data_IF_859539208897
#
_entry.id   IF_859539208897
#
_cell.length_a   1.000
_cell.length_b   1.000
_cell.length_c   1.000
_cell.angle_alpha   90.00
_cell.angle_beta   90.00
_cell.angle_gamma   90.00
#
_symmetry.space_group_name_H-M   'P 1'
#
loop_
_entity.id
_entity.type
_entity.pdbx_description
1 polymer ?
#
# COMPACT_ATOMS: atom_id res chain seq x y z
N UNK A 1 -3.49 -7.86 25.33
CA UNK A 1 -3.78 -9.48 25.12
C UNK A 1 -3.22 -10.57 26.38
N UNK A 2 -3.86 -11.21 26.84
CA UNK A 2 -3.28 -11.64 28.34
C UNK A 2 -2.40 -10.31 29.50
N UNK A 3 -0.83 -10.87 29.53
CA UNK A 3 -0.24 -9.59 30.43
C UNK A 3 0.33 -8.65 29.36
N UNK A 4 0.08 -9.00 28.02
CA UNK A 4 1.01 -8.13 26.85
C UNK A 4 0.11 -6.94 26.77
N UNK A 5 1.07 -5.64 26.95
CA UNK A 5 0.30 -4.59 26.23
C UNK A 5 0.87 -3.92 24.90
N UNK A 6 -0.15 -3.69 24.05
CA UNK A 6 0.32 -3.26 22.58
C UNK A 6 -0.27 -1.58 22.32
N UNK A 7 1.23 -0.78 21.72
CA UNK A 7 1.22 0.25 21.82
C UNK A 7 1.59 0.98 20.45
N UNK A 8 1.29 1.98 20.14
CA UNK A 8 2.30 2.28 18.71
C UNK A 8 3.96 3.33 19.32
N UNK A 9 4.60 3.43 18.92
CA UNK A 9 6.09 3.84 19.83
C UNK A 9 7.15 3.99 18.72
N UNK A 10 7.89 5.04 18.50
CA UNK A 10 8.88 5.42 17.46
C UNK A 10 9.57 5.84 18.56
N UNK A 11 11.05 4.92 17.59
CA UNK A 11 12.03 4.89 17.94
C UNK A 11 13.75 5.51 18.14
N UNK A 12 12.98 6.66 17.08
CA UNK A 12 14.04 7.21 16.52
C UNK A 12 14.41 6.87 15.04
N UNK A 13 14.04 5.69 14.86
CA UNK A 13 14.98 4.64 13.37
C UNK A 13 14.01 4.76 12.53
N UNK A 14 12.29 3.77 13.27
CA UNK A 14 11.96 3.05 12.42
C UNK A 14 10.55 4.13 12.58
N UNK A 15 10.22 5.06 12.74
CA UNK A 15 9.20 5.92 13.12
C UNK A 15 7.82 5.43 13.80
N UNK A 16 6.69 5.84 13.71
CA UNK A 16 5.45 5.04 14.64
C UNK A 16 5.09 3.52 13.83
N UNK A 17 5.59 2.49 14.60
CA UNK A 17 5.18 1.38 14.50
C UNK A 17 4.27 0.31 15.50
N UNK A 18 4.76 -0.40 15.66
CA UNK A 18 3.37 -1.85 16.63
C UNK A 18 4.41 -2.08 17.18
N UNK A 19 4.38 -1.82 18.58
CA UNK A 19 5.30 -2.21 19.60
C UNK A 19 4.39 -3.15 20.72
N UNK A 20 5.57 -4.36 21.15
CA UNK A 20 4.69 -5.18 22.54
C UNK A 20 5.04 -4.95 24.32
N UNK A 21 4.99 -5.16 25.14
CA UNK A 21 5.74 -5.09 26.39
C UNK A 21 4.76 -5.90 27.28
N UNK A 22 6.16 -6.38 27.67
CA UNK A 22 5.27 -7.52 29.19
C UNK A 22 5.52 -6.75 30.45
N UNK A 23 5.60 -5.44 30.53
CA UNK A 23 5.84 -4.61 31.70
C UNK A 23 7.29 -4.44 31.92
N UNK A 24 7.92 -4.81 31.18
CA UNK A 24 9.99 -4.87 31.59
C UNK A 24 10.48 -4.32 30.61
N UNK A 25 11.59 -3.56 30.43
CA UNK A 25 12.20 -2.81 29.60
C UNK A 25 12.45 -3.90 28.59
N UNK A 26 13.00 -5.02 28.95
CA UNK A 26 13.53 -5.98 27.93
C UNK A 26 12.52 -6.62 27.42
N UNK A 27 11.33 -6.85 27.53
CA UNK A 27 9.93 -7.01 27.30
C UNK A 27 9.18 -5.83 26.37
N UNK A 28 10.40 -4.77 26.38
CA UNK A 28 9.15 -4.01 25.73
C UNK A 28 10.02 -3.96 24.20
N UNK A 29 9.48 -4.47 23.29
CA UNK A 29 10.05 -4.71 21.59
C UNK A 29 9.78 -4.04 20.83
N UNK A 30 10.19 -3.73 19.56
CA UNK A 30 9.18 -3.67 17.95
C UNK A 30 8.51 -5.23 17.57
N UNK A 31 7.44 -5.01 17.75
CA UNK A 31 6.64 -6.21 17.33
C UNK A 31 6.99 -6.18 15.87
N UNK A 32 6.84 -5.43 15.42
CA UNK A 32 6.96 -5.50 13.55
C UNK A 32 7.02 -3.99 12.90
N UNK A 33 8.00 -3.84 12.17
CA UNK A 33 8.34 -2.54 11.41
C UNK A 33 7.43 -2.63 10.07
N UNK A 34 5.87 -2.01 10.33
CA UNK A 34 5.26 -2.46 9.06
C UNK A 34 5.21 -1.28 7.49
N UNK A 35 5.93 -0.40 7.60
CA UNK A 35 6.35 0.33 6.63
C UNK A 35 8.16 0.93 7.08
N UNK A 36 8.94 0.38 6.24
CA UNK A 36 10.53 -0.02 6.30
C UNK A 36 10.57 1.63 6.10
N UNK A 37 11.79 2.67 6.66
CA UNK A 37 11.93 3.58 6.08
C UNK A 37 11.80 4.82 6.93
N UNK A 38 12.32 6.00 6.66
CA UNK A 38 11.65 7.90 7.46
C UNK A 38 10.31 7.68 7.57
N UNK A 39 9.43 6.72 6.59
CA UNK A 39 7.86 6.64 7.22
C UNK A 39 7.25 6.22 8.15
N UNK A 40 6.20 6.08 8.71
CA UNK A 40 5.81 5.64 9.67
C UNK A 40 4.42 4.83 9.54
N UNK A 41 3.85 3.99 9.57
CA UNK A 41 2.65 3.03 9.30
C UNK A 41 1.40 3.35 10.32
N UNK A 42 1.78 4.18 11.66
CA UNK A 42 0.63 4.80 12.57
C UNK A 42 -0.56 3.96 13.13
N UNK A 43 -0.05 2.93 13.82
CA UNK A 43 -0.91 1.80 14.10
C UNK A 43 -2.13 2.63 15.24
N UNK A 44 -3.50 2.32 14.73
CA UNK A 44 -4.28 2.95 15.42
C UNK A 44 -5.41 2.20 16.01
N UNK A 45 -6.41 2.28 16.68
CA UNK A 45 -7.60 1.85 17.07
C UNK A 45 -7.64 0.20 17.38
N UNK A 46 -6.39 0.17 18.31
CA UNK A 46 -5.68 -1.14 19.29
C UNK A 46 -6.76 -1.79 19.75
N UNK A 47 -7.22 -3.05 19.39
CA UNK A 47 -8.81 -3.78 19.85
C UNK A 47 -8.24 -5.38 20.10
N UNK A 48 -8.11 -5.86 21.32
CA UNK A 48 -7.59 -7.08 21.74
C UNK A 48 -9.63 -7.91 21.90
N UNK A 49 -9.15 -8.92 20.47
CA UNK A 49 -10.41 -9.78 20.55
C UNK A 49 -9.99 -11.42 20.41
N UNK A 50 -10.18 -11.58 22.37
CA UNK A 50 -9.51 -13.01 22.63
C UNK A 50 -8.06 -12.71 22.64
N UNK A 51 -7.28 -13.33 21.46
CA UNK A 51 -5.90 -13.93 21.44
C UNK A 51 -5.59 -13.40 20.13
N UNK A 52 -6.24 -12.17 19.63
CA UNK A 52 -5.97 -11.43 18.42
C UNK A 52 -6.15 -10.07 18.77
N UNK A 53 -5.17 -9.43 18.33
CA UNK A 53 -5.13 -7.96 18.20
C UNK A 53 -5.17 -7.38 17.13
N UNK A 54 -6.79 -6.34 16.39
CA UNK A 54 -6.91 -5.94 15.17
C UNK A 54 -6.75 -4.95 15.54
N UNK A 55 -6.23 -3.81 14.58
CA UNK A 55 -5.71 -2.77 13.96
C UNK A 55 -5.69 -2.15 12.75
N UNK A 56 -5.39 -0.24 13.05
CA UNK A 56 -5.38 0.13 11.36
C UNK A 56 -4.09 0.16 11.24
N UNK A 57 -3.20 0.27 10.18
CA UNK A 57 -1.69 0.90 9.78
C UNK A 57 -2.10 0.65 8.06
N UNK A 58 -0.72 1.60 8.23
CA UNK A 58 -0.60 1.88 6.42
C UNK A 58 0.99 1.51 6.30
N UNK A 59 0.87 0.28 5.34
CA UNK A 59 1.99 -0.23 4.83
C UNK A 59 2.67 0.39 3.74
N UNK A 60 2.51 1.68 3.28
CA UNK A 60 3.07 2.84 2.14
C UNK A 60 2.29 1.87 0.29
N UNK A 61 1.75 0.61 0.84
CA UNK A 61 1.20 -0.12 -0.57
C UNK A 61 -0.50 -0.16 -0.60
N UNK A 62 -1.20 -0.34 0.09
CA UNK A 62 -2.65 -0.47 0.30
C UNK A 62 -3.33 0.38 0.98
N UNK A 63 -2.26 1.74 1.46
CA UNK A 63 -2.99 2.61 2.36
C UNK A 63 -3.26 2.55 3.59
N UNK A 64 -4.23 2.75 4.54
CA UNK A 64 -4.63 3.01 5.71
C UNK A 64 -5.69 1.76 6.14
N UNK A 65 -5.60 0.19 6.03
CA UNK A 65 -6.02 -1.11 6.36
C UNK A 65 -6.22 -1.71 7.26
N UNK A 66 -7.08 -2.60 7.32
CA UNK A 66 -7.14 -3.72 8.57
C UNK A 66 -6.42 -4.44 8.49
N UNK A 67 -5.38 -4.35 9.88
CA UNK A 67 -4.55 -5.38 10.29
C UNK A 67 -5.15 -6.51 11.62
N UNK A 68 -4.26 -7.63 11.87
CA UNK A 68 -4.31 -8.27 12.45
C UNK A 68 -3.19 -9.25 13.21
N UNK A 69 -2.56 -9.19 14.45
CA UNK A 69 -1.62 -9.89 14.88
C UNK A 69 -1.77 -10.88 16.53
N UNK A 70 -1.10 -12.11 15.96
CA UNK A 70 -1.25 -12.69 17.40
C UNK A 70 -0.29 -12.62 18.13
N UNK A 71 0.20 -11.23 18.51
CA UNK A 71 1.57 -11.10 19.19
C UNK A 71 2.84 -11.76 18.66
N UNK A 72 3.46 -11.68 17.42
CA UNK A 72 4.17 -12.33 16.88
C UNK A 72 4.74 -11.38 15.59
N UNK A 73 5.86 -11.29 15.36
CA UNK A 73 6.20 -10.13 13.94
C UNK A 73 5.34 -11.05 12.63
N UNK A 74 5.65 -12.45 12.90
CA UNK A 74 5.28 -13.16 11.79
C UNK A 74 3.70 -13.30 11.36
N UNK A 75 3.08 -13.26 12.73
CA UNK A 75 1.23 -13.31 12.73
C UNK A 75 0.86 -11.77 12.46
N UNK A 76 1.92 -10.79 12.49
CA UNK A 76 1.47 -9.45 12.05
C UNK A 76 0.98 -9.70 10.49
N UNK A 77 0.06 -9.40 10.08
CA UNK A 77 -0.54 -9.45 9.04
C UNK A 77 -1.95 -8.49 8.59
N UNK A 78 -1.76 -8.04 7.10
CA UNK A 78 -2.78 -7.16 6.59
C UNK A 78 -3.88 -8.32 6.48
N UNK A 79 -5.25 -8.23 6.70
CA UNK A 79 -6.64 -8.94 6.65
C UNK A 79 -7.12 -9.10 5.35
N UNK A 80 -7.14 -8.32 4.77
CA UNK A 80 -7.76 -7.59 3.26
C UNK A 80 -7.17 -6.16 3.03
N UNK A 81 -6.95 -6.38 1.95
CA UNK A 81 -6.67 -4.71 1.80
C UNK A 81 -8.21 -4.40 0.42
N UNK A 82 -8.41 -3.27 1.06
CA UNK A 82 -9.83 -2.81 0.46
C UNK A 82 -9.16 -1.91 -1.00
N UNK A 83 -7.83 -0.95 -1.03
CA UNK A 83 -7.38 -0.75 -2.04
C UNK A 83 -6.88 -1.53 -2.98
N UNK A 84 -7.35 -2.35 -4.08
CA UNK A 84 -6.29 -2.93 -5.17
C UNK A 84 -6.00 -1.86 -5.94
N UNK A 85 -4.80 -1.59 -6.55
CA UNK A 85 -4.49 -0.93 -7.56
C UNK A 85 -4.48 -2.37 -8.80
N UNK A 86 -5.54 -1.73 -9.95
CA UNK A 86 -5.63 -2.60 -11.21
C UNK A 86 -4.76 -2.62 -11.58
N UNK A 87 -3.77 -3.67 -12.07
CA UNK A 87 -2.54 -3.21 -13.06
C UNK A 87 -3.16 -3.23 -14.52
N UNK A 88 -3.38 -2.49 -14.77
CA UNK A 88 -3.80 -2.07 -16.17
C UNK A 88 -2.70 -2.66 -16.86
N UNK A 89 -2.49 -3.49 -17.24
CA UNK A 89 -1.77 -4.24 -18.70
C UNK A 89 -2.48 -3.50 -19.85
N UNK A 90 -1.61 -2.31 -19.97
CA UNK A 90 -1.76 -1.91 -21.32
C UNK A 90 -1.35 -3.28 -22.64
N UNK A 91 -2.28 -4.22 -23.18
CA UNK A 91 -1.43 -5.02 -24.34
C UNK A 91 -2.11 -4.12 -25.69
N UNK A 92 -1.31 -3.05 -26.19
CA UNK A 92 -1.55 -2.22 -26.82
C UNK A 92 -1.38 -3.01 -28.35
N UNK A 93 -2.32 -3.96 -28.54
CA UNK A 93 -2.18 -4.62 -30.03
C UNK A 93 -2.92 -3.38 -30.80
N UNK A 94 -2.56 -2.67 -31.33
CA UNK A 94 -2.81 -1.71 -32.26
C UNK A 94 -2.80 -2.08 -33.93
N UNK A 95 -4.02 -3.26 -34.55
CA UNK A 95 -4.47 -3.46 -35.30
C UNK A 95 -5.08 -3.04 -36.14
N UNK A 96 -4.81 -2.07 -37.39
CA UNK A 96 -5.47 -1.29 -38.55
C UNK A 96 -6.80 -0.79 -38.25
N UNK A 97 -6.99 0.26 -38.26
CA UNK A 97 -8.36 0.74 -39.19
C UNK A 97 -7.89 2.34 -39.22
N UNK A 98 -7.32 2.60 -40.47
CA UNK A 98 -7.50 3.85 -41.86
C UNK A 98 -8.81 4.05 -41.51
N UNK A 99 -9.57 5.28 -41.36
CA UNK A 99 -10.56 5.89 -41.46
C UNK A 99 -10.81 7.00 -42.57
N UNK A 100 -10.28 7.30 -43.48
CA UNK A 100 -10.63 8.23 -44.57
C UNK A 100 -11.72 9.13 -43.93
N UNK A 101 -11.44 10.18 -43.33
CA UNK A 101 -12.22 11.47 -43.40
C UNK A 101 -11.38 12.35 -44.23
N UNK A 102 -12.73 12.51 -45.70
CA UNK A 102 -12.33 13.42 -46.68
C UNK A 102 -13.18 15.14 -45.89
N UNK A 103 -12.13 15.88 -46.15
CA UNK A 103 -12.17 17.51 -46.72
C UNK A 103 -11.35 17.96 -47.48
N UNK A 104 -12.27 17.78 -48.92
CA UNK A 104 -12.28 18.95 -49.38
C UNK A 104 -11.23 20.19 -49.93
N UNK A 105 -10.74 19.75 -50.60
CA UNK A 105 -10.62 20.53 -51.56
C UNK A 105 -9.40 22.08 -51.41
N UNK A 106 -8.13 21.92 -52.22
CA UNK A 106 -7.45 23.04 -52.91
C UNK A 106 -6.63 22.40 -53.90
N UNK A 107 -6.53 22.38 -54.96
CA UNK A 107 -6.33 22.90 -56.32
C UNK A 107 -5.59 23.58 -56.69
N UNK A 108 -3.99 23.45 -57.22
CA UNK A 108 -3.73 24.13 -57.90
C UNK A 108 -2.60 23.37 -58.60
N UNK A 109 -2.35 23.68 -59.97
CA UNK A 109 -1.64 23.05 -61.31
C UNK A 109 -0.76 24.16 -61.11
N UNK A 110 0.69 23.31 -61.44
CA UNK A 110 1.17 23.70 -62.61
C UNK A 110 2.48 22.85 -62.85
N UNK A 111 2.99 21.87 -63.84
CA UNK A 111 3.95 21.74 -65.19
C UNK A 111 5.53 22.12 -64.43
N UNK A 112 5.81 21.38 -65.42
CA UNK A 112 6.19 21.03 -66.68
C UNK A 112 6.87 19.80 -66.91
N UNK A 113 7.10 19.20 -67.75
CA UNK A 113 7.76 17.73 -68.60
C UNK A 113 8.94 18.55 -69.35
N UNK A 114 10.16 18.07 -69.58
CA UNK A 114 10.76 17.74 -70.67
C UNK A 114 11.83 16.75 -70.16
#
# INVERSE_FOLDING_TARGET
>A
MGNTLFFSANDGVNGFELWKSDGTATGTVLLKNILPGFSWSGPSNLTAVGSTLFFRANDGVNGQELWKSDGTAAGTVLLKPTFRTLSVTTSQKRKGRESKYLSRGVSWRQAAGN
#
